data_IF_363530844639
#
_entry.id   IF_363530844639
#
_cell.length_a   1.000
_cell.length_b   1.000
_cell.length_c   1.000
_cell.angle_alpha   90.00
_cell.angle_beta   90.00
_cell.angle_gamma   90.00
#
_symmetry.space_group_name_H-M   'P 1'
#
loop_
_entity.id
_entity.type
_entity.pdbx_description
1 polymer ?
#
# COMPACT_ATOMS: atom_id res chain seq x y z
N UNK A 1 2.25 -10.70 -2.40
CA UNK A 1 1.83 -12.44 -3.52
C UNK A 1 2.39 -13.39 -2.55
N UNK A 2 3.51 -13.12 -1.67
CA UNK A 2 3.79 -14.55 -1.01
C UNK A 2 3.04 -15.42 0.01
N UNK A 3 1.86 -14.62 0.35
CA UNK A 3 1.08 -15.54 1.01
C UNK A 3 -0.05 -16.20 0.44
N UNK A 4 -0.26 -16.01 -0.65
CA UNK A 4 -1.12 -16.85 -1.61
C UNK A 4 -0.84 -17.86 -2.38
N UNK A 5 0.87 -17.44 -2.80
CA UNK A 5 1.21 -18.50 -3.30
C UNK A 5 1.69 -20.20 -1.96
N UNK A 6 2.23 -19.77 -0.79
CA UNK A 6 2.70 -20.57 0.33
C UNK A 6 1.09 -21.08 0.42
N UNK A 7 0.36 -20.24 0.85
CA UNK A 7 -1.27 -21.26 1.26
C UNK A 7 -1.06 -22.13 -0.13
N UNK A 8 -1.16 -21.71 -1.37
CA UNK A 8 -1.84 -22.76 -2.38
C UNK A 8 -0.68 -23.68 -2.31
N UNK A 9 0.79 -23.66 -2.11
CA UNK A 9 2.06 -24.71 -1.81
C UNK A 9 1.57 -25.95 -0.43
N UNK A 10 0.98 -25.26 -0.06
CA UNK A 10 0.32 -25.75 1.21
C UNK A 10 -0.77 -26.37 1.40
N UNK A 11 -1.33 -26.07 0.19
CA UNK A 11 -2.80 -26.86 -0.22
C UNK A 11 -2.40 -28.03 -0.74
N UNK A 12 -1.50 -27.78 -1.57
CA UNK A 12 -0.97 -29.00 -2.89
C UNK A 12 0.30 -29.29 -2.76
N UNK A 13 1.09 -29.94 -2.35
CA UNK A 13 2.44 -30.10 -1.41
C UNK A 13 2.81 -30.65 -2.90
N UNK A 14 4.02 -30.52 -2.97
CA UNK A 14 5.23 -30.51 -4.13
C UNK A 14 4.81 -30.66 -5.40
N UNK A 15 3.64 -29.58 -6.01
CA UNK A 15 3.84 -29.05 -7.04
C UNK A 15 4.70 -27.58 -7.18
N UNK A 16 5.19 -27.34 -8.39
CA UNK A 16 6.03 -25.91 -8.45
C UNK A 16 4.41 -24.59 -9.04
N UNK A 17 4.75 -23.70 -7.94
CA UNK A 17 3.38 -22.78 -8.44
C UNK A 17 3.09 -22.70 -9.93
N UNK A 18 4.15 -22.14 -10.39
CA UNK A 18 4.06 -21.32 -11.79
C UNK A 18 3.39 -22.62 -12.98
N UNK A 19 2.89 -23.48 -12.53
CA UNK A 19 2.55 -24.62 -13.43
C UNK A 19 1.00 -25.10 -12.79
N UNK A 20 0.59 -24.00 -12.15
CA UNK A 20 -0.45 -24.48 -10.60
C UNK A 20 -1.70 -23.27 -11.35
N UNK A 21 -2.64 -24.30 -12.24
CA UNK A 21 -3.59 -23.37 -12.23
C UNK A 21 -4.98 -23.69 -10.90
N UNK A 22 -5.50 -22.44 -10.28
CA UNK A 22 -6.42 -22.00 -9.28
C UNK A 22 -7.69 -22.16 -10.11
N UNK A 23 -8.53 -23.06 -9.90
CA UNK A 23 -10.21 -23.21 -10.47
C UNK A 23 -10.88 -22.70 -8.87
N UNK A 24 -11.62 -21.68 -9.13
CA UNK A 24 -12.86 -21.21 -8.05
C UNK A 24 -14.31 -21.45 -8.20
N UNK A 25 -14.79 -22.12 -7.54
CA UNK A 25 -16.41 -22.86 -8.12
C UNK A 25 -17.12 -22.15 -7.01
N UNK A 26 -18.30 -21.60 -7.18
CA UNK A 26 -19.44 -20.97 -6.04
C UNK A 26 -20.45 -22.43 -6.39
N UNK A 27 -20.59 -22.69 -5.08
CA UNK A 27 -21.62 -23.48 -4.73
C UNK A 27 -22.49 -22.96 -3.73
N UNK A 28 -24.28 -22.74 -3.83
CA UNK A 28 -24.87 -21.72 -3.35
C UNK A 28 -25.90 -23.50 -2.70
N UNK A 29 -25.91 -23.43 -1.44
CA UNK A 29 -26.33 -24.35 -0.90
C UNK A 29 -28.22 -23.82 -1.72
N UNK A 30 -28.38 -25.49 -1.74
CA UNK A 30 -29.94 -25.08 -1.98
C UNK A 30 -30.13 -25.51 -3.77
N UNK A 31 -29.56 -24.96 -4.09
CA UNK A 31 -29.21 -24.86 -5.38
C UNK A 31 -28.52 -26.22 -6.41
N UNK A 32 -29.34 -27.00 -7.46
CA UNK A 32 -28.69 -27.46 -8.14
C UNK A 32 -27.79 -27.26 -8.97
N UNK A 33 -26.74 -27.27 -8.87
CA UNK A 33 -25.02 -26.49 -9.76
C UNK A 33 -24.51 -24.99 -9.71
N UNK A 34 -23.46 -25.36 -9.83
CA UNK A 34 -21.96 -24.38 -9.75
C UNK A 34 -22.97 -22.99 -10.50
N UNK A 35 -22.52 -22.05 -9.64
CA UNK A 35 -23.37 -20.77 -10.31
C UNK A 35 -22.17 -19.84 -11.06
N UNK A 36 -21.08 -20.06 -10.88
CA UNK A 36 -19.98 -19.49 -10.92
C UNK A 36 -18.82 -20.29 -10.97
N UNK A 37 -18.14 -20.28 -12.32
CA UNK A 37 -17.04 -20.81 -12.34
C UNK A 37 -15.68 -20.21 -12.47
N UNK A 38 -14.69 -19.67 -12.34
CA UNK A 38 -13.73 -19.09 -13.06
C UNK A 38 -12.28 -19.62 -12.08
N UNK A 39 -11.32 -19.89 -13.46
CA UNK A 39 -10.16 -20.56 -13.40
C UNK A 39 -8.74 -19.18 -13.75
N UNK A 40 -7.84 -19.37 -13.17
CA UNK A 40 -6.27 -18.61 -13.35
C UNK A 40 -5.18 -18.87 -13.01
N UNK A 41 -4.06 -18.25 -12.91
CA UNK A 41 -3.24 -18.65 -11.91
C UNK A 41 -3.53 -17.77 -10.59
N UNK A 42 -2.52 -18.46 -9.63
CA UNK A 42 -2.10 -17.80 -8.55
C UNK A 42 -2.25 -16.41 -8.63
N UNK A 43 -1.38 -15.72 -9.11
CA UNK A 43 -1.30 -14.52 -9.51
C UNK A 43 -2.53 -13.74 -9.87
N UNK A 44 -3.40 -14.36 -10.58
CA UNK A 44 -4.02 -13.97 -11.00
C UNK A 44 -5.99 -13.75 -9.78
N UNK A 45 -5.63 -14.71 -9.24
CA UNK A 45 -6.59 -14.71 -7.65
C UNK A 45 -6.15 -13.82 -6.98
N UNK A 46 -4.14 -13.62 -6.79
CA UNK A 46 -3.99 -12.82 -6.17
C UNK A 46 -4.48 -11.34 -6.32
N UNK A 47 -4.66 -10.75 -8.07
CA UNK A 47 -5.02 -10.13 -7.82
C UNK A 47 -6.31 -9.21 -8.20
N UNK A 48 -7.14 -10.54 -8.33
CA UNK A 48 -8.67 -10.52 -8.30
C UNK A 48 -9.43 -10.14 -7.02
N UNK A 49 -8.57 -10.61 -6.28
CA UNK A 49 -8.62 -10.32 -4.61
C UNK A 49 -8.33 -9.00 -4.31
N UNK A 50 -7.00 -8.43 -4.73
CA UNK A 50 -7.00 -7.04 -4.58
C UNK A 50 -7.72 -6.47 -4.84
N UNK A 51 -8.07 -6.40 -6.26
CA UNK A 51 -9.40 -5.35 -7.05
C UNK A 51 -10.60 -5.38 -6.70
N UNK A 52 -10.43 -6.98 -6.10
CA UNK A 52 -12.21 -6.67 -5.50
C UNK A 52 -11.89 -6.23 -3.74
N UNK A 53 -10.92 -5.99 -3.45
CA UNK A 53 -10.67 -5.42 -1.83
C UNK A 53 -10.56 -4.13 -1.71
N UNK A 54 -9.56 -3.45 -3.08
CA UNK A 54 -9.16 -2.23 -2.86
C UNK A 54 -9.19 -1.35 -4.45
N UNK A 55 -10.17 -1.75 -5.10
CA UNK A 55 -10.55 -1.73 -6.86
C UNK A 55 -9.51 -1.71 -7.57
N UNK A 56 -9.47 -1.69 -8.85
CA UNK A 56 -8.42 -1.31 -9.96
C UNK A 56 -7.50 -0.40 -10.08
N UNK A 57 -5.86 -0.78 -10.04
CA UNK A 57 -5.42 0.19 -10.22
C UNK A 57 -5.39 1.62 -11.61
N UNK A 58 -6.02 2.16 -11.71
CA UNK A 58 -6.35 3.76 -12.83
C UNK A 58 -4.82 3.74 -13.25
N UNK A 59 -4.23 2.96 -14.47
CA UNK A 59 -3.20 3.63 -14.82
C UNK A 59 -3.08 5.00 -16.32
N UNK A 60 -4.29 5.95 -15.49
CA UNK A 60 -4.91 6.76 -17.18
C UNK A 60 -4.43 8.19 -16.67
N UNK A 61 -3.95 8.25 -15.30
CA UNK A 61 -3.66 9.69 -15.27
C UNK A 61 -1.81 10.04 -14.89
N UNK A 62 -1.56 11.34 -15.26
CA UNK A 62 -0.21 11.39 -14.66
C UNK A 62 0.06 10.79 -13.26
N UNK A 63 0.98 10.60 -12.96
CA UNK A 63 1.30 10.25 -11.24
C UNK A 63 1.32 11.49 -10.68
N UNK A 64 0.42 11.71 -9.84
CA UNK A 64 0.19 12.93 -9.25
C UNK A 64 1.33 13.21 -8.06
N UNK A 65 2.23 14.36 -8.26
CA UNK A 65 3.34 14.51 -7.89
C UNK A 65 3.26 14.57 -6.24
N UNK A 66 4.12 13.89 -5.32
CA UNK A 66 4.06 14.34 -4.52
C UNK A 66 3.83 15.71 -3.60
N UNK A 67 3.43 15.79 -2.52
CA UNK A 67 3.73 17.30 -1.75
C UNK A 67 5.16 17.62 -1.73
N UNK A 68 6.03 16.86 -1.39
CA UNK A 68 7.53 17.16 -1.20
C UNK A 68 8.43 17.69 -2.55
N UNK A 69 7.74 16.37 -3.67
CA UNK A 69 7.83 16.71 -5.06
C UNK A 69 7.78 18.06 -5.43
N UNK A 70 6.49 18.31 -5.13
CA UNK A 70 5.63 20.00 -5.56
C UNK A 70 6.50 20.79 -5.17
N UNK A 71 6.82 20.64 -3.53
CA UNK A 71 7.67 21.77 -2.69
C UNK A 71 9.10 22.11 -3.41
N UNK A 72 9.69 20.72 -3.80
CA UNK A 72 11.11 21.03 -4.22
C UNK A 72 11.52 21.56 -6.14
N UNK A 73 10.15 21.42 -6.38
CA UNK A 73 9.80 21.64 -8.22
C UNK A 73 9.86 23.30 -8.20
N UNK A 74 8.82 23.98 -6.94
CA UNK A 74 8.90 25.20 -6.90
C UNK A 74 9.91 26.01 -6.50
N UNK A 75 10.37 25.16 -5.31
CA UNK A 75 12.11 25.62 -5.13
C UNK A 75 13.12 25.86 -6.36
N UNK A 76 13.17 24.41 -7.23
CA UNK A 76 13.97 24.76 -8.42
C UNK A 76 13.76 25.95 -8.90
N UNK A 77 12.34 25.98 -9.29
CA UNK A 77 11.64 27.44 -9.66
C UNK A 77 11.83 28.88 -8.94
N UNK A 78 12.27 28.80 -8.14
CA UNK A 78 12.68 29.88 -7.14
C UNK A 78 10.94 30.61 -6.88
N UNK A 79 10.25 29.63 -6.48
CA UNK A 79 8.73 30.02 -5.92
C UNK A 79 8.54 29.56 -4.79
N UNK A 80 8.81 30.57 -3.92
CA UNK A 80 9.28 30.68 -2.60
C UNK A 80 7.40 30.25 -1.92
N UNK A 81 6.27 31.07 -2.50
CA UNK A 81 5.18 30.73 -2.41
C UNK A 81 4.55 29.35 -2.55
N UNK A 82 4.93 29.25 -4.22
CA UNK A 82 4.18 27.45 -4.34
C UNK A 82 4.92 26.42 -3.41
N UNK A 83 6.47 26.51 -2.77
CA UNK A 83 7.14 25.45 -1.91
C UNK A 83 6.27 25.53 -0.73
N UNK A 84 5.72 27.04 -0.51
CA UNK A 84 5.21 26.73 1.37
C UNK A 84 3.49 26.54 1.20
N UNK A 85 3.34 26.94 -0.24
CA UNK A 85 1.68 26.35 -0.29
C UNK A 85 1.55 24.75 0.09
N UNK A 86 2.48 24.23 -0.81
CA UNK A 86 2.50 22.93 -1.31
C UNK A 86 2.37 21.91 0.35
N UNK A 87 3.27 22.47 1.05
CA UNK A 87 3.76 21.93 2.46
C UNK A 87 1.99 22.23 3.31
N UNK A 88 1.71 23.57 3.01
CA UNK A 88 0.81 23.43 3.98
C UNK A 88 -0.34 23.10 3.47
N UNK A 89 -0.87 22.94 2.46
CA UNK A 89 -1.73 22.71 1.92
C UNK A 89 -1.82 20.74 2.04
N UNK A 90 -0.40 20.46 2.41
CA UNK A 90 -0.44 18.65 2.20
C UNK A 90 -1.18 18.27 3.75
N UNK A 91 -0.53 19.40 4.65
CA UNK A 91 -0.64 19.15 6.19
C UNK A 91 -2.29 19.23 6.30
N UNK A 92 -2.76 20.58 5.59
CA UNK A 92 -3.97 20.60 5.46
C UNK A 92 -5.36 19.61 5.04
N UNK A 93 -5.05 18.73 4.20
CA UNK A 93 -5.54 17.88 3.41
C UNK A 93 -5.18 16.67 3.99
N UNK A 94 -4.26 16.22 5.25
CA UNK A 94 -4.28 15.50 6.29
C UNK A 94 -5.06 15.92 6.89
N UNK A 95 -5.09 16.76 7.89
CA UNK A 95 -5.49 17.37 8.82
C UNK A 95 -7.48 17.11 8.79
N UNK A 96 -7.46 17.60 7.74
CA UNK A 96 -9.01 17.41 7.34
C UNK A 96 -9.61 16.30 6.48
N UNK A 97 -8.92 14.84 6.56
CA UNK A 97 -9.44 13.69 6.19
C UNK A 97 -10.36 13.10 7.12
N UNK A 98 -11.60 12.54 6.73
CA UNK A 98 -12.21 12.04 8.03
C UNK A 98 -11.77 10.97 8.76
N UNK A 99 -10.91 10.08 8.33
CA UNK A 99 -9.75 8.91 8.87
C UNK A 99 -8.84 9.56 10.00
N UNK A 100 -8.20 10.99 9.85
CA UNK A 100 -7.56 11.55 10.67
C UNK A 100 -8.10 11.83 11.84
N UNK A 101 -6.94 11.40 13.15
CA UNK A 101 -5.81 10.85 13.22
C UNK A 101 -5.96 9.52 12.79
N UNK A 102 -4.62 9.04 12.56
CA UNK A 102 -4.44 7.51 12.79
C UNK A 102 -4.22 7.20 13.81
N UNK A 103 -4.87 5.32 14.08
CA UNK A 103 -4.98 5.12 15.35
C UNK A 103 -4.38 3.50 15.67
N UNK A 104 -3.44 3.27 16.57
CA UNK A 104 -3.36 2.14 17.45
C UNK A 104 -4.41 0.71 16.51
N UNK A 105 -3.45 -0.42 15.38
CA UNK A 105 -4.15 -1.15 15.10
C UNK A 105 -4.52 -0.90 13.29
N UNK A 106 -4.30 0.62 13.18
CA UNK A 106 -4.31 1.05 11.69
C UNK A 106 -3.18 0.84 10.71
N UNK A 107 -3.27 -0.27 9.42
CA UNK A 107 -2.31 -0.44 8.00
C UNK A 107 -2.20 0.54 7.76
N UNK A 108 -1.17 1.08 7.18
CA UNK A 108 -0.72 1.68 5.90
C UNK A 108 0.25 1.20 5.11
N UNK A 109 -0.77 0.87 3.81
CA UNK A 109 0.02 0.68 2.75
C UNK A 109 0.54 1.96 1.72
N UNK A 110 2.48 1.73 1.41
CA UNK A 110 2.51 2.74 0.32
C UNK A 110 3.17 2.00 -0.80
N UNK A 111 2.52 2.09 -2.02
CA UNK A 111 2.65 1.69 -3.02
C UNK A 111 4.04 2.83 -3.80
N UNK A 112 4.82 2.08 -4.29
CA UNK A 112 6.21 2.88 -5.16
C UNK A 112 6.34 2.32 -6.31
N UNK A 113 6.20 3.41 -7.37
CA UNK A 113 6.22 3.09 -8.65
C UNK A 113 7.54 2.73 -9.15
N UNK A 114 7.61 1.70 -10.37
CA UNK A 114 8.89 1.51 -10.82
C UNK A 114 9.83 2.74 -11.51
N UNK A 115 11.05 2.47 -11.15
CA UNK A 115 12.03 3.46 -11.00
C UNK A 115 13.33 3.49 -11.46
N UNK A 116 13.72 3.48 -12.74
CA UNK A 116 15.40 3.00 -13.27
C UNK A 116 14.92 1.66 -13.78
N UNK A 117 15.96 1.03 -12.67
CA UNK A 117 16.40 -0.50 -12.60
C UNK A 117 15.28 -0.89 -11.25
N UNK A 118 14.76 -0.12 -10.30
CA UNK A 118 14.04 -0.49 -9.23
C UNK A 118 12.60 -1.12 -9.63
N UNK A 119 12.09 -2.20 -9.32
CA UNK A 119 10.76 -2.44 -9.85
C UNK A 119 10.02 -1.97 -8.80
N UNK A 120 8.71 -1.68 -9.11
CA UNK A 120 7.22 -1.39 -8.04
C UNK A 120 7.34 -2.32 -7.10
N UNK A 121 7.40 -1.80 -6.30
CA UNK A 121 7.42 -2.75 -4.44
C UNK A 121 6.12 -1.67 -4.05
N UNK A 122 5.51 -2.20 -2.73
CA UNK A 122 4.89 -1.67 -1.37
C UNK A 122 5.63 -2.33 -0.72
N UNK A 123 5.06 -1.16 0.47
CA UNK A 123 5.12 -1.76 1.93
C UNK A 123 4.17 -1.47 3.21
N UNK A 124 3.94 -2.09 3.79
CA UNK A 124 2.84 -2.27 4.69
C UNK A 124 2.84 -1.94 6.50
N UNK A 125 2.94 -0.88 6.94
CA UNK A 125 3.04 -0.67 8.42
C UNK A 125 1.83 -0.81 9.18
N UNK A 126 2.04 -0.86 10.45
CA UNK A 126 1.42 -1.32 11.40
C UNK A 126 1.25 0.10 12.61
N UNK A 127 0.11 0.62 12.73
CA UNK A 127 0.12 1.89 13.90
C UNK A 127 0.18 0.84 15.33
N UNK A 128 0.94 1.24 16.08
CA UNK A 128 0.74 0.54 17.13
C UNK A 128 1.19 2.34 18.41
N UNK A 129 0.63 2.13 19.77
CA UNK A 129 1.19 2.55 20.70
C UNK A 129 2.16 2.67 21.53
N UNK A 130 2.71 3.52 21.56
CA UNK A 130 3.85 3.73 22.58
C UNK A 130 4.05 4.90 23.96
N UNK A 131 4.93 4.24 24.99
CA UNK A 131 4.76 4.51 25.88
C UNK A 131 4.77 6.24 25.79
N UNK A 132 4.52 7.56 26.76
CA UNK A 132 4.01 8.66 27.31
C UNK A 132 2.82 9.28 26.05
N UNK A 133 1.95 8.29 25.02
CA UNK A 133 0.93 9.00 24.73
C UNK A 133 1.67 8.95 23.17
N UNK A 134 2.59 8.67 23.17
CA UNK A 134 3.24 9.03 21.42
C UNK A 134 2.89 7.46 20.92
N UNK A 135 2.75 7.23 19.37
CA UNK A 135 2.62 6.43 18.38
C UNK A 135 3.52 5.77 17.63
N UNK A 136 3.86 4.45 17.37
CA UNK A 136 4.61 4.39 16.58
C UNK A 136 4.01 3.81 15.50
N UNK A 137 5.04 3.49 14.06
CA UNK A 137 4.82 2.80 12.97
C UNK A 137 5.66 2.05 12.58
N UNK A 138 5.42 0.59 11.94
CA UNK A 138 6.38 -0.25 12.48
C UNK A 138 6.05 -0.74 11.38
N UNK A 139 7.23 -1.53 10.23
CA UNK A 139 7.13 -1.63 8.70
C UNK A 139 6.57 -4.22 9.22
N UNK A 140 5.58 -4.03 8.95
CA UNK A 140 4.77 -5.19 8.67
C UNK A 140 5.52 -6.52 7.45
N UNK A 141 5.54 -5.64 6.54
CA UNK A 141 5.92 -6.67 5.01
C UNK A 141 6.05 -5.36 4.06
N UNK A 142 6.78 -5.75 3.18
CA UNK A 142 7.35 -5.13 1.64
C UNK A 142 7.27 -6.32 0.44
N UNK A 143 7.03 -5.85 -0.29
CA UNK A 143 6.71 -6.98 -1.63
C UNK A 143 8.37 -6.45 -3.11
N UNK A 144 9.17 -5.90 -2.14
CA UNK A 144 10.31 -5.68 -3.06
C UNK A 144 11.15 -7.25 -2.95
N UNK A 145 11.77 -8.03 -4.07
CA UNK A 145 12.41 -8.92 -3.77
C UNK A 145 13.79 -8.53 -3.32
N UNK A 146 14.11 -10.22 -2.33
CA UNK A 146 15.20 -9.70 -1.30
C UNK A 146 16.56 -9.82 -2.15
N UNK A 147 16.46 -10.20 -3.24
CA UNK A 147 18.17 -9.90 -3.87
C UNK A 147 18.01 -8.44 -3.64
N UNK A 148 17.37 -7.95 -4.01
CA UNK A 148 17.27 -5.92 -4.13
C UNK A 148 16.96 -5.62 -2.69
N UNK A 149 16.65 -6.12 -1.89
CA UNK A 149 16.54 -5.43 -0.58
C UNK A 149 17.80 -5.42 0.26
N UNK A 150 18.72 -5.83 -0.13
CA UNK A 150 20.29 -6.33 0.18
C UNK A 150 20.47 -4.96 -0.22
N UNK A 151 20.74 -3.91 -1.16
CA UNK A 151 21.19 -2.76 -1.56
C UNK A 151 20.69 -1.44 -0.99
N UNK A 152 20.15 -0.88 -0.45
CA UNK A 152 19.17 0.06 -0.70
C UNK A 152 19.11 0.63 1.02
N UNK A 153 18.66 0.25 1.75
CA UNK A 153 18.55 0.36 3.28
C UNK A 153 17.44 1.53 3.14
N UNK A 154 16.37 1.23 1.95
CA UNK A 154 14.94 1.99 1.60
C UNK A 154 14.17 1.51 2.02
N UNK A 155 14.32 0.67 2.62
CA UNK A 155 12.98 -1.10 3.33
C UNK A 155 12.77 -0.42 4.36
N UNK A 156 11.48 0.22 4.61
CA UNK A 156 11.16 0.84 5.96
C UNK A 156 11.70 2.16 6.50
N UNK A 157 11.93 2.88 5.43
CA UNK A 157 12.75 4.35 5.51
C UNK A 157 11.65 4.92 6.86
N UNK A 158 10.41 4.70 6.48
CA UNK A 158 9.60 5.62 7.38
C UNK A 158 9.02 4.83 8.50
N UNK A 159 9.60 3.65 9.10
CA UNK A 159 9.50 3.26 10.18
C UNK A 159 9.71 4.02 11.28
N UNK A 160 9.03 4.45 12.74
CA UNK A 160 9.51 5.17 13.49
C UNK A 160 8.93 4.33 14.73
N UNK A 161 10.06 4.63 15.58
CA UNK A 161 9.53 3.99 17.53
C UNK A 161 8.58 4.77 18.20
N UNK A 162 8.69 5.87 17.87
CA UNK A 162 8.43 7.32 18.58
C UNK A 162 7.83 8.38 17.63
N UNK A 163 6.13 8.87 17.46
CA UNK A 163 6.27 10.11 17.24
C UNK A 163 4.62 10.52 17.67
N UNK A 164 4.48 11.94 17.37
CA UNK A 164 2.74 12.15 17.83
C UNK A 164 2.05 11.88 16.45
N UNK A 165 3.06 12.16 15.48
CA UNK A 165 2.09 11.98 14.11
C UNK A 165 3.07 11.11 13.44
N UNK A 166 3.01 9.81 13.27
CA UNK A 166 3.75 8.71 12.93
C UNK A 166 3.58 8.92 11.50
N UNK A 167 2.39 8.94 10.80
CA UNK A 167 1.92 9.47 9.24
C UNK A 167 2.55 10.41 8.27
N UNK A 168 2.77 11.93 9.11
CA UNK A 168 2.95 13.06 8.38
C UNK A 168 3.91 12.98 7.38
N UNK A 169 5.05 12.38 7.83
CA UNK A 169 6.25 12.39 7.10
C UNK A 169 5.89 11.81 5.45
N UNK A 170 5.43 10.00 5.77
CA UNK A 170 5.08 9.24 5.17
C UNK A 170 3.85 10.06 3.73
N UNK A 171 3.21 10.47 4.18
CA UNK A 171 2.10 11.51 3.97
C UNK A 171 2.35 12.36 2.70
N UNK A 172 3.72 13.49 3.40
CA UNK A 172 4.37 14.43 2.74
C UNK A 172 5.38 13.89 1.59
N UNK A 173 6.43 12.88 1.90
CA UNK A 173 7.27 12.49 0.77
C UNK A 173 6.81 11.58 0.03
N UNK A 174 5.54 10.68 -0.01
CA UNK A 174 5.03 9.23 -0.55
C UNK A 174 4.07 10.04 -1.24
N UNK A 175 3.21 11.10 -0.66
CA UNK A 175 2.43 11.38 -0.81
C UNK A 175 1.03 11.18 -1.30
N UNK A 176 -0.58 11.41 -0.96
CA UNK A 176 -1.72 10.88 -0.59
C UNK A 176 -2.44 9.60 -1.54
N UNK A 177 -2.20 10.11 -2.86
CA UNK A 177 -2.00 8.82 -3.96
C UNK A 177 -1.84 8.01 -4.01
N UNK A 178 -0.70 7.55 -3.32
CA UNK A 178 0.25 6.17 -2.87
C UNK A 178 -0.23 5.63 -1.76
N UNK A 179 -0.79 6.59 -0.82
CA UNK A 179 -1.41 5.65 0.20
C UNK A 179 -2.27 4.85 0.39
N UNK A 180 -2.84 3.58 0.76
CA UNK A 180 -3.87 3.15 1.57
C UNK A 180 -3.94 3.37 2.98
N UNK A 181 -4.98 3.22 3.30
CA UNK A 181 -5.21 2.99 5.03
C UNK A 181 -5.94 2.27 5.46
N UNK A 182 -6.03 1.26 6.12
CA UNK A 182 -7.22 0.09 6.25
C UNK A 182 -7.19 0.41 8.35
N UNK A 183 -8.29 0.52 8.42
CA UNK A 183 -8.67 0.81 9.62
C UNK A 183 -9.87 -0.38 9.86
N UNK A 184 -9.78 -1.77 10.96
CA UNK A 184 -10.73 -2.64 11.43
C UNK A 184 -11.20 -3.39 10.15
N UNK A 185 -10.46 -3.79 9.18
CA UNK A 185 -9.99 -4.73 8.47
C UNK A 185 -10.71 -3.58 6.76
N UNK A 186 -11.21 -2.35 6.74
CA UNK A 186 -11.87 -1.61 5.64
C UNK A 186 -10.98 -0.45 5.23
N UNK A 187 -10.42 -0.25 4.08
CA UNK A 187 -10.11 0.98 3.42
C UNK A 187 -10.73 2.11 3.80
N UNK A 188 -9.83 2.68 4.43
CA UNK A 188 -10.86 4.25 4.93
C UNK A 188 -10.08 5.87 4.33
N UNK A 189 -8.82 5.46 3.41
CA UNK A 189 -8.40 6.14 2.35
C UNK A 189 -8.10 5.51 1.61
N UNK A 190 -8.09 5.43 0.18
CA UNK A 190 -7.06 4.89 -1.31
C UNK A 190 -6.98 5.89 -1.97
N UNK A 191 -5.83 5.94 -1.79
CA UNK A 191 -4.69 6.93 -2.93
C UNK A 191 -5.12 6.39 -4.15
N UNK A 192 -5.66 7.23 -4.94
CA UNK A 192 -6.39 6.90 -6.36
C UNK A 192 -5.04 7.32 -7.33
N UNK A 193 -4.26 6.32 -7.59
CA UNK A 193 -3.52 6.23 -8.76
C UNK A 193 -4.66 5.94 -9.97
#
# INVERSE_FOLDING_TARGET
MRIITHAIERLIPARTPAFVSVAVSETVPGTRGIRGSWTGTPADVAERVYTALYGRPTTATAPEASPLEQAHQAKRNRDLAGEVGALMSAGTALESAPWYPVRPGDLVHVHYEAAGQTPAFGETYLIGPEDGGLMSMRLLAHTLPDEESAAGGMIGCFAVEAADDPIYELWVEAGPHRLTIVRDGRPVHTGRG
#
